data_IF_317872259755
#
_entry.id   IF_317872259755
#
_cell.length_a   1.000
_cell.length_b   1.000
_cell.length_c   1.000
_cell.angle_alpha   90.00
_cell.angle_beta   90.00
_cell.angle_gamma   90.00
#
_symmetry.space_group_name_H-M   'P 1'
#
loop_
_entity.id
_entity.type
_entity.pdbx_description
1 polymer ?
#
# COMPACT_ATOMS: atom_id res chain seq x y z
N UNK A 1 -26.69 -57.11 -25.15
CA UNK A 1 -27.49 -57.38 -23.73
C UNK A 1 -26.75 -57.38 -22.51
N UNK A 2 -27.46 -55.94 -21.58
CA UNK A 2 -27.33 -55.36 -20.36
C UNK A 2 -25.82 -55.55 -19.60
N UNK A 3 -25.53 -54.45 -18.79
CA UNK A 3 -25.16 -54.33 -17.45
C UNK A 3 -23.95 -54.39 -17.14
N UNK A 4 -23.11 -53.77 -16.20
CA UNK A 4 -23.50 -52.88 -14.97
C UNK A 4 -22.31 -51.77 -15.15
N UNK A 5 -23.09 -50.14 -14.46
CA UNK A 5 -23.37 -49.83 -13.04
C UNK A 5 -22.29 -49.53 -12.21
N UNK A 6 -21.62 -48.57 -12.08
CA UNK A 6 -21.16 -48.16 -10.82
C UNK A 6 -20.61 -48.64 -9.66
N UNK A 7 -19.81 -48.18 -8.87
CA UNK A 7 -19.25 -47.69 -7.77
C UNK A 7 -17.84 -47.51 -7.66
N UNK A 8 -17.45 -46.44 -7.40
CA UNK A 8 -17.37 -45.42 -6.16
C UNK A 8 -15.94 -45.27 -5.77
N UNK A 9 -15.82 -44.09 -5.14
CA UNK A 9 -15.23 -43.83 -3.92
C UNK A 9 -14.62 -42.42 -4.45
N UNK A 10 -15.38 -41.12 -3.75
CA UNK A 10 -14.80 -39.97 -2.84
C UNK A 10 -13.45 -40.00 -2.63
N UNK A 11 -12.93 -38.71 -3.36
CA UNK A 11 -13.28 -37.81 -1.93
C UNK A 11 -13.06 -36.33 -2.75
N UNK A 12 -14.39 -35.60 -2.40
CA UNK A 12 -15.06 -34.08 -1.82
C UNK A 12 -13.79 -33.45 -1.48
N UNK A 13 -13.31 -32.64 -2.79
CA UNK A 13 -13.08 -31.34 -2.27
C UNK A 13 -13.99 -30.33 -3.07
N UNK A 14 -15.31 -29.65 -2.61
CA UNK A 14 -15.40 -29.06 -1.81
C UNK A 14 -14.76 -27.42 -1.97
N UNK A 15 -15.81 -26.93 -2.76
CA UNK A 15 -15.50 -25.11 -2.99
C UNK A 15 -14.11 -24.14 -2.84
N UNK A 16 -13.46 -24.17 -3.54
CA UNK A 16 -13.15 -22.70 -4.35
C UNK A 16 -13.85 -22.71 -5.34
N UNK A 17 -14.85 -21.35 -5.66
CA UNK A 17 -15.11 -20.32 -6.40
C UNK A 17 -14.08 -19.44 -6.68
N UNK A 18 -12.90 -19.69 -7.08
CA UNK A 18 -11.71 -18.95 -7.61
C UNK A 18 -11.88 -18.55 -8.80
N UNK A 19 -12.27 -17.25 -9.17
CA UNK A 19 -11.91 -16.54 -9.94
C UNK A 19 -10.91 -16.33 -10.35
N UNK A 20 -9.94 -17.03 -11.10
CA UNK A 20 -8.92 -17.11 -11.99
C UNK A 20 -9.53 -16.38 -13.02
N UNK A 21 -8.69 -15.00 -13.27
CA UNK A 21 -9.30 -13.97 -14.41
C UNK A 21 -7.53 -14.18 -15.25
N UNK A 22 -7.94 -15.51 -15.93
CA UNK A 22 -7.07 -15.23 -16.73
C UNK A 22 -7.27 -14.22 -18.00
N UNK A 23 -6.22 -13.21 -18.20
CA UNK A 23 -6.68 -12.39 -19.01
C UNK A 23 -6.57 -12.87 -20.59
N UNK A 24 -7.66 -12.88 -21.09
CA UNK A 24 -7.70 -12.89 -23.29
C UNK A 24 -8.06 -11.40 -23.56
N UNK A 25 -7.51 -10.96 -24.13
CA UNK A 25 -7.47 -10.22 -25.33
C UNK A 25 -7.47 -8.91 -25.21
N UNK A 26 -7.92 -7.82 -23.85
CA UNK A 26 -8.09 -6.57 -23.51
C UNK A 26 -9.53 -6.18 -23.74
N UNK A 27 -10.72 -7.50 -23.64
CA UNK A 27 -11.83 -6.91 -23.33
C UNK A 27 -12.86 -8.09 -22.51
N UNK A 28 -13.43 -7.07 -21.50
CA UNK A 28 -14.22 -7.97 -20.79
C UNK A 28 -15.55 -8.57 -21.05
N UNK A 29 -15.33 -9.93 -21.56
CA UNK A 29 -16.63 -10.75 -22.14
C UNK A 29 -17.29 -11.60 -20.63
N UNK A 30 -18.45 -11.45 -20.26
CA UNK A 30 -19.47 -12.49 -19.85
C UNK A 30 -19.04 -13.93 -20.34
N UNK A 31 -18.69 -14.58 -19.76
CA UNK A 31 -18.66 -16.25 -19.55
C UNK A 31 -19.76 -16.79 -20.58
N UNK A 32 -18.38 -17.21 -22.11
CA UNK A 32 -19.36 -18.18 -23.10
C UNK A 32 -18.15 -19.32 -23.27
N UNK A 33 -18.51 -20.47 -22.79
CA UNK A 33 -17.67 -21.38 -22.88
C UNK A 33 -17.17 -21.64 -24.77
N UNK A 34 -17.31 -20.65 -25.10
CA UNK A 34 -16.61 -21.25 -27.16
C UNK A 34 -15.56 -20.37 -27.47
N UNK A 35 -14.76 -19.53 -26.71
CA UNK A 35 -14.18 -18.47 -26.99
C UNK A 35 -12.69 -19.28 -26.88
N UNK A 36 -12.28 -20.13 -26.46
CA UNK A 36 -10.96 -20.96 -25.75
C UNK A 36 -10.77 -21.93 -26.90
N UNK A 37 -11.85 -22.13 -27.52
CA UNK A 37 -11.56 -23.06 -28.66
C UNK A 37 -11.40 -22.71 -30.05
N UNK A 38 -11.96 -21.42 -30.19
CA UNK A 38 -11.67 -20.57 -31.63
C UNK A 38 -10.26 -20.04 -31.59
N UNK A 39 -9.75 -19.91 -30.07
CA UNK A 39 -8.37 -19.34 -29.82
C UNK A 39 -7.83 -20.05 -30.59
N UNK A 40 -7.62 -22.03 -30.09
CA UNK A 40 -6.76 -22.99 -30.12
C UNK A 40 -6.28 -23.36 -31.79
N UNK A 41 -8.15 -22.82 -32.15
CA UNK A 41 -7.83 -23.49 -33.26
C UNK A 41 -7.02 -22.27 -34.21
N UNK A 42 -7.57 -20.98 -34.26
CA UNK A 42 -6.50 -20.08 -35.23
C UNK A 42 -4.99 -20.02 -34.79
N UNK A 43 -4.58 -20.50 -33.88
CA UNK A 43 -3.28 -20.65 -32.98
C UNK A 43 -2.65 -22.23 -33.75
N UNK A 44 -3.52 -23.20 -34.68
CA UNK A 44 -2.96 -24.42 -35.29
C UNK A 44 -3.51 -24.11 -36.68
N UNK A 45 -4.04 -23.38 -37.15
CA UNK A 45 -4.01 -22.30 -38.55
C UNK A 45 -2.99 -22.19 -39.26
N UNK A 46 -2.00 -21.76 -38.33
CA UNK A 46 -0.23 -21.20 -39.14
C UNK A 46 -0.58 -19.58 -39.49
N UNK A 47 -1.38 -18.64 -39.26
CA UNK A 47 -2.31 -17.33 -39.67
C UNK A 47 -1.60 -16.23 -39.22
N UNK A 48 -0.43 -16.41 -38.71
CA UNK A 48 0.70 -15.88 -37.95
C UNK A 48 0.32 -13.82 -38.72
N UNK A 49 -0.78 -13.69 -38.62
CA UNK A 49 -0.51 -12.13 -38.39
C UNK A 49 0.19 -11.71 -37.28
N UNK A 50 1.52 -11.01 -37.32
CA UNK A 50 2.47 -10.47 -36.78
C UNK A 50 1.65 -9.25 -35.63
N UNK A 51 1.20 -10.04 -34.66
CA UNK A 51 0.81 -8.73 -33.73
C UNK A 51 1.85 -8.02 -33.71
N UNK A 52 1.66 -6.50 -34.11
CA UNK A 52 2.51 -5.59 -33.97
C UNK A 52 3.20 -5.55 -32.17
N UNK A 53 4.22 -5.47 -31.56
CA UNK A 53 4.65 -5.72 -30.20
C UNK A 53 3.94 -4.94 -29.36
N UNK A 54 2.81 -5.56 -28.82
CA UNK A 54 2.38 -5.12 -27.44
C UNK A 54 3.46 -5.02 -26.85
N UNK A 55 4.54 -3.93 -26.65
CA UNK A 55 5.41 -3.80 -25.58
C UNK A 55 4.57 -3.76 -24.26
N UNK A 56 4.84 -5.14 -23.49
CA UNK A 56 4.12 -5.29 -22.24
C UNK A 56 4.40 -4.30 -21.46
N UNK A 57 4.31 -3.09 -21.04
CA UNK A 57 4.20 -1.96 -20.67
C UNK A 57 4.61 -2.31 -19.39
N UNK A 58 5.78 -2.34 -18.85
CA UNK A 58 6.58 -3.18 -17.30
C UNK A 58 5.27 -2.31 -16.59
N UNK A 59 4.46 -2.87 -15.58
CA UNK A 59 3.49 -2.43 -14.94
C UNK A 59 4.03 -1.62 -13.78
N UNK A 60 3.88 -0.17 -13.72
CA UNK A 60 4.60 0.95 -12.90
C UNK A 60 4.18 0.41 -11.25
N UNK A 61 5.71 -0.68 -10.93
CA UNK A 61 5.60 -0.79 -9.42
C UNK A 61 5.87 0.44 -8.47
N UNK A 62 5.21 0.51 -8.17
CA UNK A 62 5.55 1.73 -7.07
C UNK A 62 5.16 1.57 -5.37
N UNK A 63 6.20 1.24 -4.55
CA UNK A 63 5.58 0.97 -3.63
C UNK A 63 6.92 1.54 -2.41
N UNK A 64 6.36 1.84 -1.23
CA UNK A 64 7.41 2.62 -0.29
C UNK A 64 7.22 1.38 1.06
N UNK A 65 8.00 1.40 1.79
CA UNK A 65 7.90 0.80 2.95
C UNK A 65 8.98 1.03 4.03
N UNK A 66 8.73 1.89 4.97
CA UNK A 66 9.58 2.30 5.94
C UNK A 66 9.72 2.90 7.41
N UNK A 67 10.25 2.20 8.05
CA UNK A 67 10.00 2.48 9.59
C UNK A 67 11.25 3.30 10.43
N UNK A 68 10.88 3.23 11.82
CA UNK A 68 11.79 4.65 12.45
C UNK A 68 13.40 3.64 13.22
N UNK A 69 14.39 4.12 12.27
CA UNK A 69 15.54 3.25 13.15
C UNK A 69 15.84 4.18 14.61
N UNK A 70 16.38 3.39 15.63
CA UNK A 70 16.83 3.87 16.33
C UNK A 70 16.08 3.89 17.80
N UNK A 71 16.08 5.12 18.69
CA UNK A 71 15.34 4.66 20.48
C UNK A 71 14.55 5.85 20.10
N UNK A 72 15.05 6.92 19.41
CA UNK A 72 14.33 8.65 19.72
C UNK A 72 14.21 9.54 18.24
N UNK A 73 13.30 10.17 18.37
CA UNK A 73 13.08 11.34 17.28
C UNK A 73 12.99 12.88 17.67
N UNK A 74 14.11 13.64 17.81
CA UNK A 74 13.57 14.88 18.22
C UNK A 74 12.72 15.38 17.64
N UNK A 75 11.52 15.58 18.25
CA UNK A 75 10.70 16.38 17.44
C UNK A 75 10.30 18.09 17.83
N UNK A 76 10.51 18.67 17.05
CA UNK A 76 9.91 20.20 17.21
C UNK A 76 7.96 20.21 17.48
N UNK A 77 7.32 20.48 18.42
CA UNK A 77 6.61 20.18 19.12
C UNK A 77 5.16 20.39 18.03
N UNK A 78 5.36 21.13 16.79
CA UNK A 78 4.42 21.25 15.60
C UNK A 78 5.19 21.18 14.90
N UNK A 79 4.04 21.33 13.56
CA UNK A 79 4.71 20.97 12.28
C UNK A 79 5.73 20.47 11.68
N UNK A 80 6.19 19.43 12.68
CA UNK A 80 7.36 18.53 12.32
C UNK A 80 6.79 17.18 11.41
N UNK A 81 8.21 17.41 10.66
CA UNK A 81 7.89 16.00 9.58
C UNK A 81 8.61 14.93 10.43
N UNK A 82 7.98 13.89 10.62
CA UNK A 82 8.57 12.13 10.86
C UNK A 82 9.07 11.78 9.78
N UNK A 83 10.57 11.62 10.13
CA UNK A 83 11.35 11.15 9.25
C UNK A 83 11.50 9.52 9.60
N UNK A 84 10.96 8.67 8.51
CA UNK A 84 11.11 7.24 8.97
C UNK A 84 12.44 7.10 7.96
N UNK A 85 13.80 6.22 8.95
CA UNK A 85 15.02 6.50 8.16
C UNK A 85 15.31 4.80 7.68
N UNK A 86 14.93 3.96 8.40
CA UNK A 86 15.32 3.21 7.60
C UNK A 86 14.02 2.39 6.68
N UNK A 87 14.85 1.98 5.50
CA UNK A 87 13.78 1.69 4.28
C UNK A 87 13.74 0.40 3.96
N UNK A 88 12.41 -0.31 4.33
CA UNK A 88 12.86 -1.71 3.95
C UNK A 88 12.05 -1.85 1.99
N UNK A 89 11.20 -1.17 1.31
CA UNK A 89 11.04 -1.15 0.10
C UNK A 89 10.92 0.22 -0.38
N UNK A 90 11.83 0.98 -1.40
CA UNK A 90 11.56 1.97 -2.01
C UNK A 90 11.23 1.61 -3.63
N UNK A 91 10.63 1.14 -3.94
CA UNK A 91 10.60 0.74 -5.63
C UNK A 91 9.67 1.82 -6.31
N UNK A 92 10.59 2.59 -7.50
CA UNK A 92 9.85 3.75 -8.05
C UNK A 92 10.64 4.92 -6.98
N UNK A 93 11.87 5.26 -6.66
CA UNK A 93 12.30 5.42 -5.50
C UNK A 93 11.45 6.98 -4.85
N UNK A 94 10.54 6.91 -4.43
CA UNK A 94 9.23 8.02 -4.50
C UNK A 94 9.22 8.67 -2.88
N UNK A 95 10.36 7.71 -2.04
CA UNK A 95 10.28 8.23 -0.60
C UNK A 95 11.77 8.77 -0.35
N UNK A 96 11.96 10.11 0.22
CA UNK A 96 13.56 10.20 0.76
C UNK A 96 13.31 10.17 2.32
N UNK A 97 14.52 9.45 2.60
CA UNK A 97 14.97 8.91 3.92
C UNK A 97 15.43 10.15 4.94
N UNK A 98 16.16 10.98 3.99
CA UNK A 98 16.46 12.73 4.58
C UNK A 98 15.61 13.34 5.10
N UNK A 99 14.36 13.91 4.04
CA UNK A 99 13.13 14.10 4.50
C UNK A 99 11.94 13.96 5.35
N UNK A 100 11.92 12.48 4.72
CA UNK A 100 10.63 11.82 5.76
C UNK A 100 9.31 11.85 4.46
N UNK A 101 9.35 12.65 2.94
CA UNK A 101 8.64 13.11 2.10
C UNK A 101 8.38 11.85 1.55
N UNK A 102 7.62 11.07 0.98
CA UNK A 102 7.25 10.62 -0.51
C UNK A 102 6.75 11.30 -1.44
N UNK A 103 7.65 11.73 -2.73
CA UNK A 103 7.33 12.35 -3.83
C UNK A 103 6.76 11.12 -4.77
N UNK A 104 5.63 11.63 -5.80
CA UNK A 104 4.88 10.88 -6.42
C UNK A 104 5.47 10.68 -7.39
N UNK A 105 6.04 9.54 -8.05
CA UNK A 105 6.92 9.32 -9.02
C UNK A 105 6.02 8.98 -10.67
N UNK A 106 4.85 9.11 -10.86
CA UNK A 106 3.92 8.75 -11.47
C UNK A 106 2.63 9.03 -11.17
N UNK A 107 1.97 9.71 -12.46
CA UNK A 107 0.24 9.69 -11.54
C UNK A 107 -0.49 8.55 -11.41
N UNK A 108 -1.30 8.39 -10.51
CA UNK A 108 -2.34 7.37 -10.14
C UNK A 108 -3.02 7.41 -9.01
N UNK A 109 -3.49 6.16 -8.52
CA UNK A 109 -4.03 6.22 -7.20
C UNK A 109 -3.27 5.38 -6.48
N UNK A 110 -3.33 6.08 -5.41
CA UNK A 110 -2.05 5.31 -4.31
C UNK A 110 -2.66 5.32 -2.71
N UNK A 111 -2.10 4.32 -2.14
CA UNK A 111 -2.62 4.41 -0.95
C UNK A 111 -1.83 4.59 0.15
N UNK A 112 -1.79 5.02 1.11
CA UNK A 112 -0.94 5.37 1.86
C UNK A 112 -1.31 5.13 3.56
N UNK A 113 -1.00 4.40 4.06
CA UNK A 113 -1.07 4.22 5.21
C UNK A 113 0.77 4.48 6.53
N UNK A 114 -0.21 4.57 7.48
CA UNK A 114 0.89 4.70 9.04
C UNK A 114 0.22 4.58 9.99
N UNK A 115 1.23 4.10 10.91
CA UNK A 115 1.33 3.53 12.64
C UNK A 115 2.25 4.33 13.46
N UNK A 116 1.69 4.91 14.47
CA UNK A 116 2.74 5.50 15.73
C UNK A 116 1.97 5.10 16.10
N UNK A 117 3.16 4.31 17.38
CA UNK A 117 3.43 3.95 18.45
C UNK A 117 3.64 4.94 19.59
N UNK A 118 2.93 4.98 20.93
CA UNK A 118 3.01 6.21 21.50
C UNK A 118 3.41 5.23 23.17
N UNK A 119 4.19 5.47 23.62
CA UNK A 119 4.64 5.31 25.49
C UNK A 119 3.46 5.40 26.27
N UNK A 120 3.21 5.14 27.12
CA UNK A 120 2.60 5.59 28.03
C UNK A 120 2.62 7.04 28.92
N UNK A 121 1.43 7.19 29.18
CA UNK A 121 1.65 8.84 29.76
C UNK A 121 2.07 9.64 28.67
N UNK A 122 2.44 9.35 27.22
CA UNK A 122 2.65 10.20 26.55
C UNK A 122 1.09 10.42 25.32
N UNK A 123 1.40 11.48 24.22
CA UNK A 123 0.98 11.68 23.56
C UNK A 123 0.99 12.32 22.37
N UNK A 124 0.62 12.02 21.10
CA UNK A 124 0.93 12.36 19.67
C UNK A 124 -0.46 12.71 19.19
N UNK A 125 -0.39 13.99 18.15
CA UNK A 125 -1.59 13.70 17.32
C UNK A 125 -0.43 14.25 16.15
N UNK A 126 -1.01 13.42 14.90
CA UNK A 126 -0.42 13.39 13.75
C UNK A 126 -1.16 13.67 12.53
N UNK A 127 -0.57 13.75 11.30
CA UNK A 127 -1.49 14.38 9.71
C UNK A 127 -0.91 14.01 9.33
N UNK A 128 -1.45 13.04 8.11
CA UNK A 128 -0.92 12.68 6.77
C UNK A 128 -1.38 13.98 5.93
N UNK A 129 -0.38 14.21 5.45
CA UNK A 129 -0.45 15.75 4.58
C UNK A 129 -0.13 15.21 3.06
N UNK A 130 -0.61 16.34 2.30
CA UNK A 130 -0.57 15.92 0.74
C UNK A 130 -0.62 17.25 0.25
N UNK A 131 0.44 17.50 -0.44
CA UNK A 131 0.62 19.28 -0.55
C UNK A 131 0.64 20.14 0.12
N UNK A 132 0.87 19.67 1.23
CA UNK A 132 0.69 21.02 2.17
C UNK A 132 -0.40 20.96 3.34
N UNK A 133 -1.49 20.35 2.51
CA UNK A 133 -2.90 19.94 3.22
C UNK A 133 -3.10 18.95 4.15
N UNK A 134 -3.96 18.90 4.85
CA UNK A 134 -3.93 17.87 5.67
C UNK A 134 -5.24 16.83 4.90
N UNK A 135 -4.53 15.62 4.96
CA UNK A 135 -5.77 14.20 4.34
C UNK A 135 -6.23 13.67 5.32
N UNK A 136 -5.62 13.42 6.32
CA UNK A 136 -5.79 12.81 8.05
C UNK A 136 -5.39 13.55 9.00
N UNK A 137 -5.69 12.92 10.03
CA UNK A 137 -5.27 12.88 11.34
C UNK A 137 -5.60 11.63 12.01
N UNK A 138 -4.42 11.61 13.32
CA UNK A 138 -4.63 10.56 14.05
C UNK A 138 -4.22 11.25 15.46
N UNK A 139 -4.63 10.36 16.50
CA UNK A 139 -4.33 10.69 18.09
C UNK A 139 -3.63 9.73 18.61
N UNK A 140 -2.83 9.48 19.09
CA UNK A 140 -2.42 8.05 20.21
C UNK A 140 -2.01 8.88 21.55
N UNK A 141 -2.60 8.36 22.25
CA UNK A 141 -2.29 8.68 23.72
C UNK A 141 -3.22 8.30 24.71
N UNK A 142 -2.43 7.59 25.61
CA UNK A 142 -2.94 7.03 27.13
C UNK A 142 -2.53 6.94 28.48
N UNK A 143 -3.10 6.72 29.48
CA UNK A 143 -2.94 6.82 30.81
C UNK A 143 -2.36 5.46 31.18
N UNK A 144 -1.46 5.56 31.28
CA UNK A 144 -1.24 3.99 32.32
C UNK A 144 -0.99 2.75 31.61
N UNK A 145 -0.84 2.91 29.90
CA UNK A 145 -0.98 2.49 29.05
C UNK A 145 -0.43 2.46 27.95
N UNK A 146 -0.06 1.80 26.74
CA UNK A 146 0.70 1.93 25.54
C UNK A 146 -0.77 2.35 24.83
N UNK A 147 -0.24 3.08 23.48
CA UNK A 147 -1.13 3.74 22.43
C UNK A 147 -0.22 3.44 21.10
N UNK A 148 -1.36 2.99 20.08
CA UNK A 148 -1.19 3.47 18.35
C UNK A 148 -2.46 4.11 17.91
N UNK A 149 -1.53 4.82 17.37
CA UNK A 149 -2.63 5.73 16.55
C UNK A 149 -2.08 5.28 14.84
N UNK A 150 -3.08 5.36 14.01
CA UNK A 150 -3.08 5.03 12.65
C UNK A 150 -3.84 5.15 11.77
N UNK A 151 -3.84 5.73 10.32
CA UNK A 151 -4.79 6.52 9.54
C UNK A 151 -4.42 5.90 8.19
N UNK A 152 -5.49 5.77 7.33
CA UNK A 152 -5.15 5.56 6.03
C UNK A 152 -5.76 5.93 4.65
N UNK A 153 -5.26 6.76 3.79
CA UNK A 153 -5.86 7.92 2.87
C UNK A 153 -5.67 7.13 1.64
N UNK A 154 -6.38 7.09 0.59
CA UNK A 154 -6.41 6.24 -0.89
C UNK A 154 -7.23 8.00 -1.66
N UNK A 155 -5.83 8.19 -2.70
CA UNK A 155 -6.50 9.54 -3.59
C UNK A 155 -5.38 9.21 -4.71
N UNK A 156 -6.67 9.84 -5.90
CA UNK A 156 -5.50 10.18 -7.01
C UNK A 156 -4.02 10.90 -6.71
N UNK A 157 -3.29 11.19 -7.47
CA UNK A 157 -1.99 12.26 -7.67
C UNK A 157 -1.69 12.49 -8.61
N UNK A 158 -0.72 13.44 -8.76
CA UNK A 158 0.16 13.68 -10.00
C UNK A 158 1.13 13.19 -10.00
N UNK A 159 2.12 13.11 -10.98
CA UNK A 159 3.48 13.44 -10.85
C UNK A 159 3.95 14.40 -10.12
N UNK A 160 4.81 14.46 -8.77
CA UNK A 160 5.53 15.34 -8.08
C UNK A 160 4.40 15.82 -6.90
N UNK A 161 3.52 15.66 -6.66
CA UNK A 161 2.60 15.66 -5.23
C UNK A 161 3.21 14.76 -4.43
N UNK A 162 3.09 15.67 -3.25
CA UNK A 162 4.06 14.88 -2.19
C UNK A 162 3.37 14.95 -0.76
N UNK A 163 3.63 13.31 -0.22
CA UNK A 163 3.00 12.83 1.13
C UNK A 163 3.83 13.03 2.28
N UNK A 164 3.49 13.06 3.18
CA UNK A 164 4.22 13.13 4.59
C UNK A 164 3.66 12.95 5.24
N UNK A 165 4.31 12.34 7.03
CA UNK A 165 3.37 12.45 7.87
C UNK A 165 4.20 13.31 8.67
N UNK A 166 3.24 14.17 9.78
CA UNK A 166 4.13 15.48 10.50
C UNK A 166 3.48 15.47 11.65
N UNK A 167 4.00 16.21 12.89
CA UNK A 167 2.94 16.66 14.19
C UNK A 167 2.10 17.31 13.58
N UNK A 168 0.83 17.52 14.65
CA UNK A 168 -0.33 18.53 14.90
C UNK A 168 0.60 20.06 14.42
N UNK A 169 0.01 20.97 14.43
CA UNK A 169 -0.01 22.45 13.89
C UNK A 169 -0.14 23.11 15.40
N UNK A 170 -0.39 22.46 16.69
CA UNK A 170 -0.76 22.84 17.49
C UNK A 170 -0.15 22.02 19.04
N UNK A 171 0.28 22.31 19.89
CA UNK A 171 1.27 22.01 20.90
C UNK A 171 0.02 20.87 21.68
N UNK A 172 -0.77 20.28 20.93
CA UNK A 172 -1.71 19.00 21.37
C UNK A 172 -0.76 17.77 22.11
N UNK A 173 0.34 17.65 21.38
CA UNK A 173 1.90 16.80 21.55
C UNK A 173 2.29 17.00 23.51
N UNK A 174 2.27 15.85 23.86
CA UNK A 174 3.02 15.82 25.54
C UNK A 174 4.69 15.58 24.94
N UNK A 175 5.43 16.52 24.73
CA UNK A 175 7.02 16.21 24.50
C UNK A 175 7.74 16.51 25.88
N UNK A 176 8.46 15.40 26.09
CA UNK A 176 8.78 15.78 27.98
C UNK A 176 9.58 17.14 27.58
N UNK A 177 10.54 17.46 28.64
CA UNK A 177 11.19 18.76 29.40
C UNK A 177 12.82 18.69 28.13
N UNK A 178 12.74 17.86 27.35
CA UNK A 178 13.99 17.68 26.58
C UNK A 178 13.35 18.00 24.40
N UNK A 179 12.12 18.15 24.62
CA UNK A 179 11.66 18.55 23.44
C UNK A 179 11.28 17.30 22.84
N UNK A 180 11.82 16.11 23.54
CA UNK A 180 11.60 15.15 22.32
C UNK A 180 10.47 14.31 22.60
N UNK A 181 9.56 13.97 21.45
CA UNK A 181 8.65 12.80 21.33
C UNK A 181 9.32 11.49 20.83
N UNK A 182 10.09 10.70 22.33
CA UNK A 182 10.48 9.97 22.46
C UNK A 182 9.66 8.98 21.60
N UNK A 183 9.92 8.45 19.99
CA UNK A 183 9.42 7.08 20.09
C UNK A 183 10.42 6.31 19.92
N UNK A 184 9.90 5.82 21.39
CA UNK A 184 11.02 4.91 21.68
C UNK A 184 11.11 3.38 21.50
N UNK A 185 9.75 3.17 20.08
CA UNK A 185 9.47 1.30 19.79
C UNK A 185 9.80 1.58 18.17
N UNK A 186 10.33 0.60 18.07
CA UNK A 186 10.54 0.44 16.27
C UNK A 186 9.47 -0.03 15.42
N UNK A 187 8.08 -0.24 16.25
CA UNK A 187 7.05 -0.07 15.35
C UNK A 187 6.18 0.79 14.49
N UNK A 188 7.01 1.64 14.82
CA UNK A 188 6.26 3.36 14.27
C UNK A 188 6.38 3.03 12.49
N UNK A 189 5.84 2.97 11.83
CA UNK A 189 5.70 3.01 10.38
C UNK A 189 5.22 3.62 9.33
N UNK A 190 5.71 4.13 8.24
CA UNK A 190 4.69 4.73 6.93
C UNK A 190 4.84 3.75 5.59
N UNK A 191 3.85 3.79 4.85
CA UNK A 191 3.76 3.17 3.75
C UNK A 191 2.63 3.48 3.04
N UNK A 192 3.26 2.90 1.45
CA UNK A 192 2.60 3.33 0.34
C UNK A 192 2.63 2.61 -0.89
N UNK A 193 1.67 2.79 -1.53
CA UNK A 193 1.76 1.50 -2.95
C UNK A 193 1.07 2.75 -4.15
N UNK A 194 1.25 2.26 -5.05
CA UNK A 194 0.29 2.66 -6.51
C UNK A 194 -0.57 1.59 -6.80
N UNK A 195 -1.80 1.55 -6.71
CA UNK A 195 -3.10 0.94 -7.10
C UNK A 195 -3.59 0.58 -8.52
N UNK A 196 -3.75 1.76 -9.33
CA UNK A 196 -3.58 1.24 -10.99
C UNK A 196 -3.13 3.18 -11.12
#
# INVERSE_FOLDING_TARGET
MMKHTIIGIFVLRTIFMGLHLDCCCGQVLYKSDNCCYECYQKNIAGTSSVAEGHQEGTAKKIAFSVNFSGFSQRLNNTNQILVFKNVLINSGSGYDAKSGIFTTPAAGTYAFFFFIHVPENERLSTFLMLNGKQASKTYAGRIQDVNTGGNMVIRPLQKGDQVWVQTHPTNLNWINWSGEVIMKYSENNFSGFLIF
#
